data_IF_674734831549
#
_entry.id   IF_674734831549
#
_cell.length_a   1.000
_cell.length_b   1.000
_cell.length_c   1.000
_cell.angle_alpha   90.00
_cell.angle_beta   90.00
_cell.angle_gamma   90.00
#
_symmetry.space_group_name_H-M   'P 1'
#
loop_
_entity.id
_entity.type
_entity.pdbx_description
1 polymer ?
#
# COMPACT_ATOMS: atom_id res chain seq x y z
N UNK A 1 -3.40 33.50 36.46
CA UNK A 1 -3.03 32.87 34.61
C UNK A 1 -2.65 31.38 34.94
N UNK A 2 -3.43 30.22 34.84
CA UNK A 2 -3.07 29.12 35.18
C UNK A 2 -4.21 28.24 33.93
N UNK A 3 -5.64 29.42 33.34
CA UNK A 3 -6.00 28.82 32.41
C UNK A 3 -5.45 28.61 31.23
N UNK A 4 -4.89 29.72 30.65
CA UNK A 4 -3.73 29.42 29.31
C UNK A 4 -3.15 28.27 29.10
N UNK A 5 -2.46 27.84 30.47
CA UNK A 5 -1.39 26.42 30.08
C UNK A 5 -1.75 25.29 29.89
N UNK A 6 -3.33 24.75 30.54
CA UNK A 6 -4.04 23.71 30.34
C UNK A 6 -4.58 23.82 29.09
N UNK A 7 -5.03 24.91 28.44
CA UNK A 7 -6.06 25.09 27.07
C UNK A 7 -4.79 25.20 26.13
N UNK A 8 -3.30 25.54 26.22
CA UNK A 8 -2.58 25.08 25.40
C UNK A 8 -2.16 23.44 25.34
N UNK A 9 -1.92 22.82 26.70
CA UNK A 9 -1.68 21.54 26.77
C UNK A 9 -2.69 20.95 25.52
N UNK A 10 -3.93 20.86 25.98
CA UNK A 10 -4.92 20.05 25.28
C UNK A 10 -4.84 20.22 23.98
N UNK A 11 -4.23 21.56 23.29
CA UNK A 11 -4.82 21.92 22.21
C UNK A 11 -3.24 20.91 21.12
N UNK A 12 -2.44 21.13 21.79
CA UNK A 12 -1.34 20.42 21.26
C UNK A 12 -1.24 19.23 21.72
N UNK A 13 -1.87 18.00 22.10
CA UNK A 13 -2.65 17.02 22.80
C UNK A 13 -3.26 16.72 21.42
N UNK A 14 -4.29 16.85 20.91
CA UNK A 14 -5.34 17.10 19.81
C UNK A 14 -4.53 16.97 18.60
N UNK A 15 -3.76 18.03 18.73
CA UNK A 15 -3.06 18.18 16.91
C UNK A 15 -2.43 16.97 17.01
N UNK A 16 -1.42 16.94 18.06
CA UNK A 16 -0.66 15.34 17.81
C UNK A 16 -1.22 13.89 17.73
N UNK A 17 -2.44 14.26 18.11
CA UNK A 17 -3.78 12.62 18.00
C UNK A 17 -4.03 13.38 16.62
N UNK A 18 -4.71 14.29 16.05
CA UNK A 18 -4.91 14.14 14.92
C UNK A 18 -4.04 13.97 13.57
N UNK A 19 -2.72 14.26 14.08
CA UNK A 19 -1.60 14.06 12.82
C UNK A 19 -1.41 12.49 13.02
N UNK A 20 -1.44 11.87 14.47
CA UNK A 20 -1.05 10.57 14.17
C UNK A 20 -1.74 9.81 13.45
N UNK A 21 -3.28 9.69 13.48
CA UNK A 21 -4.29 9.15 12.89
C UNK A 21 -4.40 10.12 11.09
N UNK A 22 -3.92 10.87 11.35
CA UNK A 22 -4.09 11.04 9.26
C UNK A 22 -2.82 10.31 8.93
N UNK A 23 -1.29 10.22 9.78
CA UNK A 23 -0.38 9.21 9.26
C UNK A 23 -0.99 8.25 8.72
N UNK A 24 -1.14 7.58 9.78
CA UNK A 24 -1.24 5.67 10.25
C UNK A 24 -2.67 5.58 9.02
N UNK A 25 -3.32 6.57 8.76
CA UNK A 25 -4.64 6.37 7.73
C UNK A 25 -3.76 6.51 6.42
N UNK A 26 -3.13 7.50 6.43
CA UNK A 26 -2.11 7.81 4.93
C UNK A 26 -0.97 6.30 4.59
N UNK A 27 -0.51 5.99 5.77
CA UNK A 27 0.75 4.83 5.63
C UNK A 27 -0.72 3.90 5.16
N UNK A 28 -1.61 3.15 5.67
CA UNK A 28 -2.41 2.01 5.85
C UNK A 28 -2.91 2.22 4.35
N UNK A 29 -3.07 3.25 3.56
CA UNK A 29 -4.13 3.36 2.32
C UNK A 29 -3.34 3.27 1.27
N UNK A 30 -1.40 3.90 1.12
CA UNK A 30 -0.41 3.62 0.99
C UNK A 30 -0.02 1.91 0.52
N UNK A 31 0.22 1.09 2.12
CA UNK A 31 0.82 0.20 1.81
C UNK A 31 -0.18 -0.58 1.09
N UNK A 32 -1.52 -0.96 1.52
CA UNK A 32 -3.03 -1.56 1.09
C UNK A 32 -2.86 -1.48 -0.53
N UNK A 33 -2.74 -0.44 -1.32
CA UNK A 33 -3.24 0.05 -2.72
C UNK A 33 -1.70 -0.85 -2.81
N UNK A 34 -0.55 -0.66 -2.70
CA UNK A 34 0.68 -1.33 -3.01
C UNK A 34 0.48 -3.08 -3.00
N UNK A 35 0.17 -3.27 -1.64
CA UNK A 35 -0.24 -4.99 -1.47
C UNK A 35 -1.16 -4.95 -2.63
N UNK A 36 -2.76 -4.35 -2.55
CA UNK A 36 -3.47 -4.76 -3.33
C UNK A 36 -2.97 -4.71 -5.26
N UNK A 37 -2.50 -4.09 -5.26
CA UNK A 37 -1.53 -3.69 -6.80
C UNK A 37 -0.88 -5.24 -7.27
N UNK A 38 0.42 -5.47 -6.46
CA UNK A 38 0.93 -6.34 -6.41
C UNK A 38 0.40 -7.72 -6.43
N UNK A 39 -0.25 -7.97 -5.36
CA UNK A 39 -1.31 -9.24 -5.10
C UNK A 39 -2.57 -9.39 -6.80
N UNK A 40 -2.95 -8.50 -7.02
CA UNK A 40 -3.72 -8.32 -8.40
C UNK A 40 -2.56 -8.73 -9.79
N UNK A 41 -1.42 -8.55 -9.88
CA UNK A 41 -0.50 -8.64 -10.57
C UNK A 41 0.17 -10.22 -11.07
N UNK A 42 0.44 -10.32 -9.20
CA UNK A 42 0.72 -12.03 -9.29
C UNK A 42 -0.51 -13.01 -9.96
N UNK A 43 -1.49 -12.70 -9.43
CA UNK A 43 -3.30 -13.12 -9.94
C UNK A 43 -3.00 -13.71 -10.89
N UNK A 44 -3.46 -12.57 -12.27
CA UNK A 44 -2.94 -12.20 -13.34
C UNK A 44 -2.00 -12.50 -14.05
N UNK A 45 -0.43 -12.76 -13.53
CA UNK A 45 0.63 -14.14 -14.20
C UNK A 45 -0.02 -15.37 -14.07
N UNK A 46 -0.38 -15.62 -12.89
CA UNK A 46 -0.51 -17.29 -12.42
C UNK A 46 -1.62 -17.28 -13.38
N UNK A 47 -2.99 -16.86 -13.49
CA UNK A 47 -3.96 -17.29 -14.46
C UNK A 47 -3.01 -17.61 -15.95
N UNK A 48 -2.57 -16.45 -16.61
CA UNK A 48 -2.13 -16.12 -17.58
C UNK A 48 -1.08 -17.43 -18.29
N UNK A 49 -0.11 -17.95 -17.13
CA UNK A 49 0.74 -19.04 -16.93
C UNK A 49 0.24 -20.53 -17.07
N UNK A 50 -1.10 -20.47 -16.34
CA UNK A 50 -1.76 -22.05 -16.26
C UNK A 50 -2.76 -22.08 -17.71
N UNK A 51 -2.94 -20.59 -18.61
CA UNK A 51 -3.64 -21.08 -19.74
C UNK A 51 -2.36 -21.04 -20.56
N UNK A 52 -1.46 -21.05 -20.64
CA UNK A 52 -0.40 -21.52 -21.70
C UNK A 52 0.15 -20.29 -22.23
N UNK A 53 0.20 -19.41 -21.93
CA UNK A 53 0.82 -18.04 -22.13
C UNK A 53 2.05 -17.94 -22.05
N UNK A 54 3.05 -17.03 -22.92
CA UNK A 54 4.49 -17.13 -23.08
C UNK A 54 4.81 -16.40 -21.89
N UNK A 55 6.04 -16.67 -21.21
CA UNK A 55 6.51 -15.75 -20.44
C UNK A 55 6.60 -14.18 -20.75
N UNK A 56 6.93 -13.99 -21.74
CA UNK A 56 7.60 -12.90 -22.61
C UNK A 56 6.04 -12.08 -22.60
N UNK A 57 5.12 -12.29 -23.01
CA UNK A 57 3.46 -11.99 -22.47
C UNK A 57 3.36 -11.97 -21.72
N UNK A 58 2.90 -12.66 -20.58
CA UNK A 58 2.64 -12.60 -19.27
C UNK A 58 3.58 -10.92 -18.64
N UNK A 59 5.09 -10.88 -19.07
CA UNK A 59 5.57 -9.84 -18.34
C UNK A 59 5.03 -8.74 -18.91
N UNK A 60 4.86 -8.78 -20.37
CA UNK A 60 4.11 -7.76 -20.91
C UNK A 60 2.49 -6.98 -19.86
N UNK A 61 2.03 -8.33 -19.92
CA UNK A 61 0.48 -7.84 -19.52
C UNK A 61 0.62 -7.95 -17.96
N UNK A 62 1.39 -8.52 -16.83
CA UNK A 62 0.98 -8.42 -15.73
C UNK A 62 2.04 -7.28 -15.29
N UNK A 63 3.18 -6.87 -16.11
CA UNK A 63 4.02 -5.76 -15.55
C UNK A 63 4.84 -6.25 -14.49
N UNK A 64 5.09 -7.59 -14.81
CA UNK A 64 6.00 -8.36 -13.50
C UNK A 64 7.32 -8.51 -14.13
N UNK A 65 8.44 -8.84 -13.86
CA UNK A 65 9.66 -9.42 -14.32
C UNK A 65 9.96 -10.84 -14.46
N UNK A 66 10.44 -11.41 -15.67
CA UNK A 66 10.93 -12.69 -15.98
C UNK A 66 11.14 -13.68 -14.92
N UNK A 67 11.92 -13.11 -13.87
CA UNK A 67 12.08 -14.17 -12.64
C UNK A 67 11.33 -14.16 -11.69
N UNK A 68 10.26 -13.27 -11.67
CA UNK A 68 8.71 -13.28 -10.95
C UNK A 68 8.42 -14.03 -11.18
N UNK A 69 7.74 -13.96 -12.49
CA UNK A 69 7.03 -15.02 -13.42
C UNK A 69 7.00 -16.15 -13.44
N UNK A 70 8.58 -16.40 -13.21
CA UNK A 70 9.23 -17.78 -13.35
C UNK A 70 9.12 -18.45 -12.21
N UNK A 71 9.16 -17.74 -10.68
CA UNK A 71 8.94 -18.06 -9.82
C UNK A 71 7.33 -18.19 -8.96
N UNK A 72 6.23 -18.49 -9.69
CA UNK A 72 5.00 -18.23 -9.96
C UNK A 72 4.19 -19.70 -9.71
#
# INVERSE_FOLDING_TARGET
KAVDRYNVSRIVENDIREQAVAEGKAIGKAEGEAEGRLKGRLEIARKLKENGFSIADIVRIAGLSPEEIDKL
#
